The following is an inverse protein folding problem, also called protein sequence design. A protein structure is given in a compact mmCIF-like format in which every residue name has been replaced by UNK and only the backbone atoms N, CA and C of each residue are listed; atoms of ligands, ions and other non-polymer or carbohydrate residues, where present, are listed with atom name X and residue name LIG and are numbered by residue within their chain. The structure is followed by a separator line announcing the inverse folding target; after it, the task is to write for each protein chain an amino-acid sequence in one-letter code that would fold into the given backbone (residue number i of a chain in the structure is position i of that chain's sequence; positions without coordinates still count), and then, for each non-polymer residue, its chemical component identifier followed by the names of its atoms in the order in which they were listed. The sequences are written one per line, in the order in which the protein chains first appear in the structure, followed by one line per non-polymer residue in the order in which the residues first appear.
data_IF_683048353569
#
_entry.id   IF_683048353569
#
_cell.length_a   1.000
_cell.length_b   1.000
_cell.length_c   1.000
_cell.angle_alpha   90.00
_cell.angle_beta   90.00
_cell.angle_gamma   90.00
#
_symmetry.space_group_name_H-M   'P 1'
#
loop_
_entity.id
_entity.type
_entity.pdbx_description
1 polymer ?
#
# COMPACT_ATOMS: atom_id res chain seq x y z
N UNK A 1 -1.42 -7.57 7.71
CA UNK A 1 -0.85 -6.54 7.09
C UNK A 1 0.55 -6.70 6.59
N UNK A 2 1.24 -6.60 7.63
CA UNK A 2 2.98 -6.47 7.58
C UNK A 2 3.35 -8.13 7.42
N UNK A 3 2.52 -8.83 7.24
CA UNK A 3 2.75 -10.57 6.83
C UNK A 3 2.46 -10.75 5.44
N UNK A 4 1.49 -10.17 4.99
CA UNK A 4 0.79 -9.86 3.59
C UNK A 4 2.42 -9.02 2.77
N UNK A 5 2.17 -7.73 3.06
CA UNK A 5 3.10 -7.07 2.51
C UNK A 5 4.38 -7.60 2.48
N UNK A 6 5.08 -8.13 3.77
CA UNK A 6 5.78 -8.42 4.23
C UNK A 6 6.96 -9.72 3.14
N UNK A 7 5.64 -10.45 2.71
CA UNK A 7 6.09 -11.73 2.20
C UNK A 7 6.91 -11.03 0.75
N UNK A 8 6.81 -9.23 0.01
CA UNK A 8 7.40 -9.51 -1.17
C UNK A 8 8.31 -8.45 -1.13
N UNK A 9 8.98 -8.24 0.06
CA UNK A 9 9.96 -7.60 0.25
C UNK A 9 10.16 -6.56 1.46
N UNK A 10 10.91 -5.66 1.89
CA UNK A 10 11.52 -4.89 2.62
C UNK A 10 10.63 -3.50 2.85
N UNK A 11 9.41 -3.58 4.21
CA UNK A 11 8.73 -2.54 4.21
C UNK A 11 9.43 -1.66 5.17
N UNK A 12 9.63 -0.52 4.50
CA UNK A 12 10.12 0.72 5.33
C UNK A 12 9.45 1.23 6.74
N UNK A 13 8.12 1.19 6.20
CA UNK A 13 6.86 1.97 6.91
C UNK A 13 5.52 1.44 6.18
N UNK A 14 4.73 1.49 7.56
CA UNK A 14 3.19 1.49 6.99
C UNK A 14 2.68 2.08 8.02
N UNK A 15 1.64 3.10 7.06
CA UNK A 15 0.49 4.38 8.09
C UNK A 15 -0.62 3.81 7.43
N UNK A 16 -1.25 3.56 8.83
CA UNK A 16 -2.25 3.32 8.29
C UNK A 16 -3.57 4.69 8.77
N UNK A 17 -4.50 5.33 8.01
CA UNK A 17 -5.37 6.20 7.66
C UNK A 17 -6.57 5.83 9.37
N UNK A 18 -6.61 6.72 10.18
CA UNK A 18 -7.04 6.67 11.58
C UNK A 18 -8.85 7.62 11.22
N UNK A 19 -8.54 8.70 10.40
CA UNK A 19 -9.79 8.90 10.08
C UNK A 19 -10.88 8.02 9.31
N UNK A 20 -11.85 8.68 9.53
CA UNK A 20 -13.42 8.32 9.83
C UNK A 20 -13.55 8.39 7.76
N UNK A 21 -12.48 9.17 7.13
CA UNK A 21 -12.89 9.60 5.93
C UNK A 21 -11.46 8.97 5.53
N UNK A 22 -10.00 8.34 5.71
CA UNK A 22 -9.29 7.45 5.71
C UNK A 22 -9.40 6.25 6.58
N UNK A 23 -10.28 5.47 7.33
CA UNK A 23 -10.88 4.63 7.33
C UNK A 23 -11.31 3.32 6.34
N UNK A 24 -9.55 2.28 6.12
CA UNK A 24 -9.94 1.77 5.49
C UNK A 24 -8.59 2.01 4.23
N UNK A 25 -7.88 3.13 4.01
CA UNK A 25 -6.62 3.07 3.33
C UNK A 25 -5.33 2.65 4.56
N UNK A 26 -4.07 2.43 3.93
CA UNK A 26 -2.95 1.67 4.56
C UNK A 26 -1.86 2.48 3.43
N UNK A 27 -0.57 3.27 3.75
CA UNK A 27 0.13 4.01 3.38
C UNK A 27 1.18 3.01 3.40
N UNK A 28 1.55 2.15 2.01
CA UNK A 28 2.80 1.05 2.48
C UNK A 28 3.92 1.67 1.51
N UNK A 29 5.30 2.20 2.66
CA UNK A 29 6.59 2.24 1.64
C UNK A 29 7.68 1.15 1.81
N UNK A 30 8.05 0.76 0.76
CA UNK A 30 9.06 -0.12 0.41
C UNK A 30 10.26 1.00 0.40
N UNK A 31 11.47 -0.44 0.21
CA UNK A 31 12.90 0.35 0.46
C UNK A 31 13.09 0.29 -1.09
N UNK A 32 12.70 -0.87 -2.10
CA UNK A 32 12.83 -1.36 -3.21
C UNK A 32 12.01 -1.16 -4.19
N UNK A 33 11.75 -0.71 -5.49
CA UNK A 33 11.37 -0.30 -6.47
C UNK A 33 10.21 -1.50 -7.13
N UNK A 34 11.64 -2.63 -7.57
CA UNK A 34 10.80 -3.98 -7.74
C UNK A 34 10.23 -4.39 -7.01
N UNK A 35 9.89 -4.62 -5.57
CA UNK A 35 9.90 -5.45 -4.72
C UNK A 35 8.07 -4.88 -4.65
N UNK A 36 7.85 -3.14 -4.18
CA UNK A 36 7.07 -2.98 -5.08
C UNK A 36 6.38 -2.71 -5.63
N UNK A 37 6.71 -2.84 -7.11
CA UNK A 37 5.95 -3.41 -7.92
C UNK A 37 5.27 -4.59 -8.24
N UNK A 38 6.02 -5.71 -7.78
CA UNK A 38 5.55 -7.08 -7.62
C UNK A 38 4.96 -7.26 -6.61
N UNK A 39 4.53 -6.08 -5.13
CA UNK A 39 3.36 -6.02 -4.45
C UNK A 39 2.03 -5.56 -5.06
N UNK A 40 2.18 -4.66 -5.92
CA UNK A 40 1.43 -4.02 -6.32
C UNK A 40 0.63 -4.70 -7.39
N UNK A 41 0.97 -5.71 -8.12
CA UNK A 41 0.28 -6.58 -8.85
C UNK A 41 -0.56 -7.80 -8.50
N UNK A 42 0.21 -7.99 -7.14
CA UNK A 42 0.00 -9.40 -6.93
C UNK A 42 -1.21 -8.99 -5.49
N UNK A 43 -1.13 -8.00 -5.11
CA UNK A 43 -2.32 -7.37 -4.21
C UNK A 43 -3.31 -6.87 -4.85
N UNK A 44 -3.39 -5.77 -5.83
CA UNK A 44 -4.04 -5.85 -7.06
C UNK A 44 -5.75 -6.82 -7.20
N UNK A 45 -6.52 -6.40 -6.66
CA UNK A 45 -7.33 -8.20 -6.80
C UNK A 45 -7.46 -9.12 -5.43
N UNK A 46 -6.39 -8.81 -4.82
CA UNK A 46 -6.28 -9.89 -3.80
C UNK A 46 -7.47 -9.83 -2.71
N UNK A 47 -7.85 -11.02 -2.85
CA UNK A 47 -9.10 -11.29 -2.03
C UNK A 47 -9.02 -11.78 -0.56
N UNK A 48 -9.39 -10.76 0.60
CA UNK A 48 -9.31 -10.80 1.90
C UNK A 48 -10.96 -10.75 2.33
N UNK A 49 -11.56 -12.03 2.62
CA UNK A 49 -12.18 -12.00 3.48
C UNK A 49 -13.72 -11.35 2.86
N UNK A 50 -13.44 -12.03 1.65
CA UNK A 50 -14.54 -11.74 0.36
C UNK A 50 -14.80 -9.88 0.26
N UNK A 51 -13.76 -9.73 0.72
CA UNK A 51 -12.80 -7.64 0.14
C UNK A 51 -11.92 -8.62 -0.74
N UNK A 52 -11.76 -7.50 -2.11
CA UNK A 52 -11.16 -6.90 -3.06
C UNK A 52 -9.79 -5.81 -2.58
N UNK A 53 -8.74 -6.14 -2.64
CA UNK A 53 -7.84 -5.03 -1.78
C UNK A 53 -7.48 -4.29 -3.39
N UNK A 54 -7.67 -3.10 -3.69
CA UNK A 54 -7.29 -2.04 -4.60
C UNK A 54 -5.98 -1.39 -3.77
N UNK A 55 -4.78 -1.19 -4.67
CA UNK A 55 -3.56 -0.72 -4.53
C UNK A 55 -3.15 0.18 -5.78
N UNK A 56 -2.95 1.24 -5.14
CA UNK A 56 -3.08 2.47 -5.87
C UNK A 56 -1.83 3.17 -5.43
N UNK A 57 -0.92 4.13 -6.65
CA UNK A 57 0.16 4.58 -6.50
C UNK A 57 0.03 6.04 -6.22
N UNK A 58 0.53 6.06 -5.10
CA UNK A 58 0.38 8.02 -3.92
C UNK A 58 1.07 8.90 -4.87
N UNK A 59 0.80 9.78 -5.81
CA UNK A 59 1.96 10.76 -6.15
C UNK A 59 1.35 11.93 -5.17
N UNK A 60 2.17 12.27 -4.75
CA UNK A 60 1.44 13.35 -3.53
C UNK A 60 2.60 14.87 -4.15
N UNK A 61 1.65 15.95 -4.87
CA UNK A 61 2.03 16.77 -5.51
C UNK A 61 3.08 17.32 -4.71
N UNK A 62 4.56 17.43 -4.54
CA UNK A 62 5.53 18.88 -4.51
C UNK A 62 6.65 17.75 -3.17
N UNK A 63 7.59 17.63 -3.28
CA UNK A 63 8.62 18.11 -2.60
C UNK A 63 9.33 16.54 -1.86
N UNK A 64 9.63 15.42 -2.18
CA UNK A 64 10.91 14.57 -1.20
C UNK A 64 11.61 14.25 -2.62
N UNK A 65 12.75 14.22 -2.76
CA UNK A 65 13.83 14.00 -3.72
C UNK A 65 14.26 11.89 -3.28
N UNK A 66 13.49 11.58 -2.83
CA UNK A 66 13.53 10.13 -3.07
C UNK A 66 12.44 9.65 -2.89
N UNK A 67 11.83 8.76 -4.19
CA UNK A 67 10.75 8.18 -5.02
C UNK A 67 10.42 7.37 -3.55
N UNK A 68 9.73 7.97 -2.79
CA UNK A 68 8.88 6.73 -1.08
C UNK A 68 7.59 6.53 -2.22
N UNK A 69 8.18 4.89 -2.52
CA UNK A 69 6.96 4.24 -3.16
C UNK A 69 5.75 4.09 -2.58
N UNK A 70 4.62 4.68 -2.17
CA UNK A 70 3.77 4.98 -1.04
C UNK A 70 2.59 4.34 -1.78
N UNK A 71 2.09 2.87 -1.73
CA UNK A 71 1.17 2.70 -2.22
C UNK A 71 0.01 2.80 -1.32
N UNK A 72 -1.02 3.76 -1.90
CA UNK A 72 -2.58 3.42 -1.19
C UNK A 72 -3.31 2.05 -1.32
N UNK A 73 -3.18 1.20 -0.20
CA UNK A 73 -3.69 0.13 -0.35
C UNK A 73 -5.57 0.63 0.44
N UNK A 74 -6.08 0.79 -0.52
CA UNK A 74 -7.52 1.12 -0.60
C UNK A 74 -8.04 -0.38 0.15
N UNK A 75 -8.73 -1.29 1.45
CA UNK A 75 -9.33 -2.15 1.64
C UNK A 75 -10.15 -1.98 1.11
N UNK A 76 -11.21 -1.97 0.29
CA UNK A 76 -11.88 -1.46 -0.41
C UNK A 76 -12.85 -2.22 0.55
N UNK A 77 -14.08 -1.59 1.09
CA UNK A 77 -15.65 -1.36 1.80
C UNK A 77 -15.57 -2.00 2.92
N UNK A 78 -15.76 -0.98 3.98
CA UNK A 78 -17.03 -1.64 5.15
C UNK A 78 -17.80 -2.53 4.43
#
# INVERSE_FOLDING_TARGET
MYDIFGKYGAIRQIRIGNTPETKGTALVVYEDIFDAKNACEHLSGFNVCNRYLVVLYYQRNRVSFYVSYVFVCFLCLY
#
